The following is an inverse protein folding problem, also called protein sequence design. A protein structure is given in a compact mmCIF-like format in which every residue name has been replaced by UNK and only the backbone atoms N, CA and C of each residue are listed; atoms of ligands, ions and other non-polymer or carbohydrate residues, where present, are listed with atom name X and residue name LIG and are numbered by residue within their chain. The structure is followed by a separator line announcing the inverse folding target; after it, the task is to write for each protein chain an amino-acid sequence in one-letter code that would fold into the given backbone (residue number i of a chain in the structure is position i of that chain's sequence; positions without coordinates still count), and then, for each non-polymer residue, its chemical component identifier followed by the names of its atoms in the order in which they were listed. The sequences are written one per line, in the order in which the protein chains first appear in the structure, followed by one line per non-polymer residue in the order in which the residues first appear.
data_IF_783134999515
#
_entry.id   IF_783134999515
#
_cell.length_a   1.000
_cell.length_b   1.000
_cell.length_c   1.000
_cell.angle_alpha   90.00
_cell.angle_beta   90.00
_cell.angle_gamma   90.00
#
_symmetry.space_group_name_H-M   'P 1'
#
loop_
_entity.id
_entity.type
_entity.pdbx_description
1 polymer ?
#
# COMPACT_ATOMS: atom_id res chain seq x y z
N UNK A 1 22.02 81.37 50.71
CA UNK A 1 20.63 80.65 51.72
C UNK A 1 19.54 80.53 50.81
N UNK A 2 19.10 79.13 50.47
CA UNK A 2 17.93 78.46 49.91
C UNK A 2 17.22 79.26 48.80
N UNK A 3 17.40 78.41 47.87
CA UNK A 3 16.87 77.96 46.47
C UNK A 3 15.58 77.12 46.97
N UNK A 4 14.79 77.89 46.43
CA UNK A 4 14.14 76.69 45.13
C UNK A 4 13.15 77.31 43.82
N UNK A 5 14.15 77.36 42.85
CA UNK A 5 13.28 76.90 41.34
C UNK A 5 12.21 76.41 41.57
N UNK A 6 10.84 77.27 41.42
CA UNK A 6 9.63 76.55 41.63
C UNK A 6 9.85 75.75 39.69
N UNK A 7 10.30 74.60 40.01
CA UNK A 7 9.97 73.96 38.74
C UNK A 7 8.87 73.84 38.19
N UNK A 8 8.71 74.36 36.50
CA UNK A 8 7.04 73.99 36.13
C UNK A 8 6.89 73.11 36.02
N UNK A 9 6.00 72.32 36.98
CA UNK A 9 5.99 70.68 37.19
C UNK A 9 4.95 70.97 35.95
N UNK A 10 4.18 70.91 35.74
CA UNK A 10 3.06 71.24 34.97
C UNK A 10 3.22 71.29 33.64
N UNK A 11 4.06 71.64 33.00
CA UNK A 11 4.68 72.06 31.61
C UNK A 11 5.95 70.53 31.62
N UNK A 12 6.51 69.87 32.66
CA UNK A 12 7.49 68.88 32.74
C UNK A 12 6.76 67.44 32.58
N UNK A 13 5.25 67.69 33.87
CA UNK A 13 4.78 66.85 33.27
C UNK A 13 3.88 66.35 32.45
N UNK A 14 3.21 67.17 31.61
CA UNK A 14 2.69 67.32 30.21
C UNK A 14 3.66 66.90 29.21
N UNK A 15 4.98 67.18 29.11
CA UNK A 15 5.95 66.84 28.01
C UNK A 15 6.07 65.36 28.37
N UNK A 16 6.49 65.16 29.62
CA UNK A 16 6.88 63.59 30.34
C UNK A 16 5.76 63.31 29.84
N UNK A 17 4.36 63.31 30.12
CA UNK A 17 3.25 62.40 29.20
C UNK A 17 3.13 62.27 28.14
N UNK A 18 3.23 63.36 27.31
CA UNK A 18 3.51 63.42 25.77
C UNK A 18 4.37 62.14 25.02
N UNK A 19 5.85 62.26 26.04
CA UNK A 19 6.56 61.35 25.84
C UNK A 19 6.18 60.06 25.92
N UNK A 20 5.21 59.94 27.04
CA UNK A 20 5.27 58.30 27.59
C UNK A 20 3.77 57.84 26.88
N UNK A 21 2.98 58.35 26.25
CA UNK A 21 1.97 58.73 25.35
C UNK A 21 2.50 58.27 23.89
N UNK A 22 3.27 58.97 23.67
CA UNK A 22 4.10 58.73 22.41
C UNK A 22 4.53 57.28 22.46
N UNK A 23 5.55 56.98 23.43
CA UNK A 23 6.50 55.69 23.30
C UNK A 23 5.49 54.60 24.17
N UNK A 24 4.21 54.51 24.37
CA UNK A 24 3.29 53.52 24.72
C UNK A 24 2.14 53.45 23.63
N UNK A 25 1.98 54.17 22.90
CA UNK A 25 0.68 54.08 21.58
C UNK A 25 1.67 52.77 20.93
N UNK A 26 0.68 51.54 20.69
CA UNK A 26 1.08 50.85 19.72
C UNK A 26 0.80 51.14 18.32
N UNK A 27 1.42 51.36 17.03
CA UNK A 27 1.23 51.75 16.28
C UNK A 27 1.32 49.97 15.33
N UNK A 28 0.40 50.43 14.33
CA UNK A 28 0.50 49.53 12.96
C UNK A 28 1.70 49.83 12.14
N UNK A 29 2.51 49.11 11.88
CA UNK A 29 3.83 49.75 10.85
C UNK A 29 3.12 48.28 9.54
N UNK A 30 4.06 48.49 8.57
CA UNK A 30 4.35 47.79 7.35
C UNK A 30 5.74 47.51 7.06
N UNK A 31 6.13 45.90 7.64
CA UNK A 31 7.66 45.72 7.38
C UNK A 31 7.77 44.58 6.16
N UNK A 32 9.15 45.29 5.70
CA UNK A 32 8.90 44.75 4.34
C UNK A 32 10.31 43.33 4.26
N UNK A 33 9.68 42.47 4.50
CA UNK A 33 10.94 41.95 4.18
C UNK A 33 12.12 41.65 2.78
N UNK A 34 13.27 41.62 3.32
CA UNK A 34 14.29 42.23 2.36
C UNK A 34 14.74 41.71 1.30
N UNK A 35 14.34 40.35 1.49
CA UNK A 35 14.80 39.29 0.22
C UNK A 35 14.02 38.88 -0.71
N UNK A 36 12.43 38.37 0.19
CA UNK A 36 11.30 38.67 -0.81
C UNK A 36 10.04 39.60 -1.30
N UNK A 37 10.70 40.83 -0.63
CA UNK A 37 10.00 41.91 -0.55
C UNK A 37 8.61 41.72 0.03
N UNK A 38 8.18 40.22 0.63
CA UNK A 38 6.75 40.49 1.75
C UNK A 38 6.65 41.13 2.70
N UNK A 39 5.17 42.05 2.59
CA UNK A 39 5.10 43.08 3.35
C UNK A 39 4.26 42.09 4.28
N UNK A 40 4.18 42.50 5.40
CA UNK A 40 4.35 42.21 7.06
C UNK A 40 3.25 43.17 8.13
N UNK A 41 2.08 43.16 8.38
CA UNK A 41 2.13 44.47 9.24
C UNK A 41 2.85 43.86 10.87
N UNK A 42 3.15 44.51 11.22
CA UNK A 42 3.90 44.53 12.91
C UNK A 42 3.28 45.78 13.99
N UNK A 43 3.43 45.60 14.88
CA UNK A 43 2.96 46.58 16.29
C UNK A 43 4.43 47.06 16.47
N UNK A 44 4.71 48.33 16.77
CA UNK A 44 5.88 49.18 17.25
C UNK A 44 5.05 49.24 18.52
N UNK A 45 6.00 49.21 19.79
CA UNK A 45 5.67 49.83 20.93
C UNK A 45 6.99 50.31 21.72
N UNK A 46 7.38 51.67 21.62
CA UNK A 46 8.30 52.29 21.66
C UNK A 46 9.51 51.70 20.45
N UNK A 47 10.46 50.81 20.71
CA UNK A 47 11.75 50.70 20.14
C UNK A 47 11.44 48.49 19.46
N UNK A 48 10.55 48.47 20.24
CA UNK A 48 10.24 47.07 19.79
C UNK A 48 9.25 46.78 18.62
N UNK A 49 9.62 46.06 17.64
CA UNK A 49 8.82 45.84 16.29
C UNK A 49 8.38 44.05 16.67
N UNK A 50 7.23 44.00 16.63
CA UNK A 50 6.86 42.49 16.54
C UNK A 50 5.74 42.20 15.57
N UNK A 51 6.34 41.29 14.73
CA UNK A 51 5.50 40.96 13.72
C UNK A 51 4.48 40.83 13.97
N UNK A 52 2.96 40.69 13.15
CA UNK A 52 1.35 40.44 13.54
C UNK A 52 1.30 39.04 12.81
N UNK A 53 1.25 37.79 13.44
CA UNK A 53 1.47 36.58 13.07
C UNK A 53 0.18 36.30 11.65
N UNK A 54 -0.03 35.74 10.65
CA UNK A 54 -0.93 35.83 9.62
C UNK A 54 -2.27 35.18 10.62
N UNK A 55 -1.82 34.52 11.37
CA UNK A 55 -2.74 33.64 12.17
C UNK A 55 -3.89 34.69 12.75
N UNK A 56 -3.36 35.36 13.36
CA UNK A 56 -4.56 36.35 13.88
C UNK A 56 -5.61 36.43 13.41
N UNK A 57 -5.54 36.81 12.16
CA UNK A 57 -6.63 37.05 10.85
C UNK A 57 -7.65 35.92 10.62
N UNK A 58 -6.99 34.35 11.16
CA UNK A 58 -7.69 33.22 10.72
C UNK A 58 -9.06 33.52 11.56
N UNK A 59 -9.44 33.67 12.38
CA UNK A 59 -10.61 33.60 13.76
C UNK A 59 -11.46 34.48 12.64
N UNK A 60 -11.12 35.95 12.01
CA UNK A 60 -11.95 36.83 11.51
C UNK A 60 -11.86 36.38 9.72
N UNK A 61 -11.42 35.45 9.42
CA UNK A 61 -11.85 34.84 7.82
C UNK A 61 -13.32 34.14 7.50
N UNK A 62 -13.97 34.03 6.75
CA UNK A 62 -14.98 33.45 6.20
C UNK A 62 -14.61 32.11 5.58
N UNK A 63 -13.36 32.06 4.91
CA UNK A 63 -12.89 30.92 4.63
C UNK A 63 -11.12 30.67 4.65
N UNK A 64 -10.49 29.54 5.04
CA UNK A 64 -9.50 29.49 4.96
C UNK A 64 -8.35 30.44 3.78
N UNK A 65 -7.04 31.09 3.70
CA UNK A 65 -6.35 31.47 2.86
C UNK A 65 -6.07 30.57 1.57
N UNK A 66 -5.75 29.67 1.87
CA UNK A 66 -5.40 27.96 0.74
C UNK A 66 -5.90 27.02 1.72
N UNK A 67 -6.03 26.43 0.63
CA UNK A 67 -6.59 24.80 0.77
C UNK A 67 -5.19 24.02 1.25
N UNK A 68 -5.15 23.18 2.32
CA UNK A 68 -4.34 22.52 2.59
C UNK A 68 -5.01 21.25 3.43
N UNK A 69 -4.12 20.74 4.04
CA UNK A 69 -3.79 19.31 4.34
C UNK A 69 -4.23 18.14 3.79
N UNK A 70 -4.64 16.62 3.88
CA UNK A 70 -3.85 15.46 3.26
C UNK A 70 -5.43 14.76 3.29
N UNK A 71 -5.79 14.29 2.21
CA UNK A 71 -7.35 13.66 1.91
C UNK A 71 -7.16 12.27 2.19
N UNK A 72 -7.50 11.33 3.04
CA UNK A 72 -6.92 9.96 2.88
C UNK A 72 -8.33 9.12 1.86
N UNK A 73 -8.22 8.75 1.09
CA UNK A 73 -8.61 8.16 0.00
C UNK A 73 -8.84 5.88 0.60
N UNK A 74 -9.71 5.41 0.08
CA UNK A 74 -10.33 3.89 0.54
C UNK A 74 -9.94 3.88 -0.31
N UNK A 75 -10.21 4.02 -1.96
CA UNK A 75 -10.39 3.33 -3.20
C UNK A 75 -9.81 4.27 -4.08
N UNK A 76 -8.97 3.64 -5.26
CA UNK A 76 -8.13 4.43 -6.09
C UNK A 76 -9.07 5.63 -7.17
N UNK A 77 -10.73 4.59 -7.64
CA UNK A 77 -11.74 5.75 -7.77
C UNK A 77 -11.82 6.69 -7.18
N UNK A 78 -11.59 6.93 -5.72
CA UNK A 78 -12.22 8.04 -5.11
C UNK A 78 -10.61 9.41 -5.35
N UNK A 79 -9.12 8.71 -5.30
CA UNK A 79 -8.28 9.02 -5.38
C UNK A 79 -8.39 10.05 -6.60
N UNK A 80 -8.75 9.08 -7.76
CA UNK A 80 -8.72 9.86 -9.30
C UNK A 80 -9.97 10.99 -9.41
N UNK A 81 -11.05 10.60 -8.70
CA UNK A 81 -12.05 11.98 -7.79
C UNK A 81 -11.46 12.94 -7.29
N UNK A 82 -10.98 13.04 -6.74
CA UNK A 82 -10.34 13.85 -5.32
C UNK A 82 -9.37 14.78 -6.28
N UNK A 83 -8.29 14.07 -7.42
CA UNK A 83 -7.56 15.09 -7.71
C UNK A 83 -8.29 15.39 -9.04
N UNK A 84 -8.87 14.92 -10.10
CA UNK A 84 -9.31 15.14 -10.57
C UNK A 84 -10.15 17.09 -10.47
N UNK A 85 -11.00 16.76 -8.95
CA UNK A 85 -11.42 18.10 -8.33
C UNK A 85 -10.70 18.85 -8.09
N UNK A 86 -9.58 18.61 -7.74
CA UNK A 86 -8.59 19.68 -7.59
C UNK A 86 -7.39 20.10 -8.29
N UNK A 87 -6.83 19.50 -9.27
CA UNK A 87 -5.75 19.08 -10.45
C UNK A 87 -5.60 20.57 -10.57
N UNK A 88 -4.43 21.11 -10.87
CA UNK A 88 -3.96 21.87 -11.70
C UNK A 88 -2.70 21.73 -12.55
N UNK A 89 -2.21 22.52 -13.57
CA UNK A 89 -1.22 22.31 -14.79
C UNK A 89 0.34 21.91 -14.01
N UNK A 90 -0.11 21.81 -12.09
CA UNK A 90 1.73 21.56 -12.12
C UNK A 90 1.43 20.68 -10.82
N UNK A 91 -0.13 20.07 -10.51
CA UNK A 91 -0.76 18.87 -9.73
C UNK A 91 0.85 17.52 -10.30
N UNK A 92 1.47 17.33 -9.26
CA UNK A 92 2.25 16.17 -9.48
C UNK A 92 1.21 14.91 -8.67
N UNK A 93 1.42 13.13 -9.16
CA UNK A 93 1.01 11.99 -8.47
C UNK A 93 2.70 11.64 -7.98
N UNK A 94 2.94 11.64 -6.77
CA UNK A 94 4.01 10.41 -6.60
C UNK A 94 3.48 8.94 -6.24
N UNK A 95 4.00 8.13 -6.77
CA UNK A 95 3.79 6.63 -6.32
C UNK A 95 4.96 5.64 -5.71
N UNK A 96 5.06 5.57 -4.45
CA UNK A 96 5.84 4.41 -3.68
C UNK A 96 5.41 3.05 -3.87
N UNK A 97 6.27 2.40 -4.47
CA UNK A 97 6.33 1.27 -4.92
C UNK A 97 6.90 0.04 -4.04
N UNK A 98 6.84 0.54 -2.55
CA UNK A 98 7.36 0.12 -1.71
C UNK A 98 6.71 -1.05 -1.34
N UNK A 99 7.20 -2.37 -1.74
CA UNK A 99 5.58 -2.99 -1.15
C UNK A 99 5.76 -3.78 0.24
N UNK A 100 6.06 -3.20 1.34
CA UNK A 100 5.51 -3.32 2.44
C UNK A 100 4.88 -2.05 3.24
N UNK A 101 4.28 -1.19 2.18
CA UNK A 101 3.97 0.20 2.17
C UNK A 101 3.24 0.94 0.86
N UNK A 102 3.06 0.26 0.37
CA UNK A 102 2.84 1.48 -1.20
C UNK A 102 1.73 1.85 -1.08
N UNK A 103 1.97 2.91 -1.96
CA UNK A 103 1.02 4.49 -1.45
C UNK A 103 1.02 5.15 -3.00
N UNK A 104 0.20 6.04 -3.11
CA UNK A 104 0.11 6.69 -4.09
C UNK A 104 -0.37 8.78 -2.95
N UNK A 105 0.47 9.28 -3.40
CA UNK A 105 0.14 10.76 -2.93
C UNK A 105 -0.15 11.93 -4.10
N UNK A 106 -0.83 12.61 -4.42
CA UNK A 106 -1.04 13.13 -5.35
C UNK A 106 -0.74 15.20 -4.34
N UNK A 107 0.30 15.74 -5.26
CA UNK A 107 0.38 17.27 -4.19
C UNK A 107 -0.33 17.97 -5.26
N UNK A 108 -1.70 18.51 -5.07
CA UNK A 108 -2.85 19.70 -5.73
C UNK A 108 -1.93 20.65 -5.95
N UNK A 109 -0.85 21.11 -5.09
CA UNK A 109 -0.39 22.57 -5.15
C UNK A 109 1.17 22.57 -5.17
N UNK A 110 1.58 21.53 -6.01
CA UNK A 110 3.04 21.40 -6.41
C UNK A 110 3.74 22.21 -6.91
N UNK A 111 5.04 22.22 -6.95
CA UNK A 111 5.81 23.15 -6.65
C UNK A 111 5.83 23.28 -8.52
N UNK A 112 5.77 24.71 -9.25
CA UNK A 112 5.57 25.20 -10.78
C UNK A 112 6.74 24.48 -11.42
N UNK A 113 6.76 23.98 -12.73
CA UNK A 113 8.09 22.92 -13.28
C UNK A 113 9.10 24.54 -13.63
N UNK A 114 10.42 23.44 -13.31
CA UNK A 114 11.94 24.34 -13.84
C UNK A 114 12.09 24.83 -13.08
N UNK A 115 13.63 25.25 -13.06
CA UNK A 115 14.52 25.91 -12.15
C UNK A 115 13.85 27.36 -11.97
N UNK A 116 12.78 27.88 -12.65
CA UNK A 116 12.68 29.15 -12.53
C UNK A 116 10.85 29.29 -12.12
N UNK A 117 10.67 28.01 -11.92
CA UNK A 117 9.29 28.11 -11.35
C UNK A 117 9.14 28.39 -10.14
N UNK A 118 7.95 29.04 -9.63
CA UNK A 118 7.88 29.56 -8.33
C UNK A 118 7.58 28.54 -7.43
N UNK A 119 8.12 28.51 -5.93
CA UNK A 119 7.80 27.28 -5.21
C UNK A 119 6.30 27.74 -4.95
N UNK A 120 5.83 26.07 -5.09
CA UNK A 120 4.32 26.24 -4.23
C UNK A 120 4.28 25.61 -2.43
N UNK A 121 3.06 25.70 -1.86
CA UNK A 121 2.78 24.94 -0.65
C UNK A 121 2.91 23.79 -0.53
N UNK A 122 2.63 22.77 -1.44
CA UNK A 122 2.79 21.79 -1.09
C UNK A 122 2.04 20.85 -0.24
N UNK A 123 1.15 21.81 0.32
CA UNK A 123 -0.05 21.47 1.59
C UNK A 123 -0.94 20.80 1.82
N UNK A 124 -1.31 20.65 -0.31
CA UNK A 124 -3.11 20.26 -0.30
C UNK A 124 -2.53 18.90 -1.26
N UNK A 125 -3.09 17.67 -0.29
CA UNK A 125 -2.66 16.51 -0.27
C UNK A 125 -3.67 15.25 -1.28
N UNK A 126 -3.41 14.30 -1.62
CA UNK A 126 -4.43 13.16 -1.75
C UNK A 126 -3.59 11.99 -1.57
N UNK A 127 -3.80 11.18 -0.44
CA UNK A 127 -3.44 9.73 -0.29
C UNK A 127 -4.33 8.48 -0.15
N UNK A 128 -3.81 7.66 -1.41
CA UNK A 128 -4.39 6.17 -1.43
C UNK A 128 -2.94 5.62 -0.81
N UNK A 129 -3.72 4.30 0.33
CA UNK A 129 -2.35 3.75 0.91
C UNK A 129 -2.60 2.12 0.22
N UNK A 130 -3.22 1.95 -0.71
CA UNK A 130 -3.19 0.20 -1.27
C UNK A 130 -3.37 -0.25 -0.46
N UNK A 131 -4.58 -0.54 0.39
CA UNK A 131 -5.02 -1.62 1.61
C UNK A 131 -4.97 -2.60 0.50
N UNK A 132 -4.07 -3.81 1.46
CA UNK A 132 -4.04 -5.52 0.95
C UNK A 132 -5.71 -5.93 0.69
N UNK A 133 -5.74 -7.05 0.23
CA UNK A 133 -7.15 -7.62 0.39
C UNK A 133 -7.10 -8.57 1.50
N UNK A 134 -8.51 -8.88 2.29
CA UNK A 134 -8.36 -9.64 3.00
C UNK A 134 -8.18 -11.62 2.40
N UNK A 135 -8.61 -11.38 1.34
CA UNK A 135 -8.17 -12.54 0.58
C UNK A 135 -6.46 -12.82 0.43
N UNK A 136 -5.79 -11.60 -0.37
CA UNK A 136 -4.81 -11.58 -0.06
C UNK A 136 -3.72 -11.86 0.97
N UNK A 137 -4.30 -11.15 2.05
CA UNK A 137 -3.31 -11.31 3.45
C UNK A 137 -3.72 -12.68 4.06
N UNK A 138 -4.46 -13.20 3.72
CA UNK A 138 -5.10 -14.82 4.11
C UNK A 138 -4.00 -15.90 3.20
N UNK A 139 -4.52 -15.72 2.03
CA UNK A 139 -4.01 -16.57 1.17
C UNK A 139 -1.95 -16.52 1.52
N UNK A 140 -1.39 -15.03 1.62
CA UNK A 140 -0.25 -14.74 1.85
C UNK A 140 0.49 -15.46 2.94
N UNK A 141 -0.44 -15.02 4.43
CA UNK A 141 -0.16 -15.66 5.70
C UNK A 141 -0.31 -17.22 5.55
N UNK A 142 -1.27 -17.86 5.29
CA UNK A 142 -0.87 -19.45 4.68
C UNK A 142 0.20 -19.91 4.16
N UNK A 143 0.44 -18.96 3.25
CA UNK A 143 1.49 -19.21 1.79
C UNK A 143 2.60 -20.42 2.96
N UNK A 144 3.23 -21.31 2.39
CA UNK A 144 4.58 -22.27 2.62
C UNK A 144 4.30 -22.76 4.31
N UNK A 145 3.21 -22.43 4.73
CA UNK A 145 3.25 -22.67 6.38
C UNK A 145 2.67 -24.14 6.49
N UNK A 146 2.80 -24.90 6.99
CA UNK A 146 2.50 -26.60 7.00
C UNK A 146 1.46 -26.64 7.88
N UNK A 147 0.27 -26.77 7.50
CA UNK A 147 -1.25 -27.51 8.04
C UNK A 147 -1.43 -29.05 8.30
N UNK A 148 -2.17 -28.56 9.30
CA UNK A 148 -2.66 -30.28 9.40
C UNK A 148 -3.82 -30.32 8.32
N UNK A 149 -4.23 -32.17 8.24
CA UNK A 149 -5.53 -32.26 6.91
C UNK A 149 -6.97 -31.73 7.50
N UNK A 150 -6.75 -31.56 9.37
CA UNK A 150 -8.40 -30.45 9.45
C UNK A 150 -7.98 -28.81 8.94
N UNK A 151 -6.86 -28.59 9.15
CA UNK A 151 -6.52 -26.70 9.38
C UNK A 151 -6.71 -26.74 8.26
N UNK A 152 -6.13 -27.34 7.14
CA UNK A 152 -6.13 -27.26 5.80
C UNK A 152 -7.99 -27.54 5.15
N UNK A 153 -7.93 -28.31 5.58
CA UNK A 153 -10.48 -28.19 5.46
C UNK A 153 -10.63 -27.07 5.75
N UNK A 154 -10.38 -26.93 6.92
CA UNK A 154 -11.12 -25.11 7.86
C UNK A 154 -11.05 -24.30 6.84
N UNK A 155 -9.38 -24.12 6.38
CA UNK A 155 -9.17 -22.84 5.65
C UNK A 155 -9.71 -22.94 4.58
N UNK A 156 -9.33 -24.04 3.47
CA UNK A 156 -10.22 -24.17 2.50
C UNK A 156 -12.29 -23.99 2.50
N UNK A 157 -12.64 -24.70 3.38
CA UNK A 157 -13.95 -24.21 3.63
C UNK A 157 -14.05 -22.61 3.61
N UNK A 158 -13.50 -21.99 4.35
CA UNK A 158 -14.33 -20.60 3.88
C UNK A 158 -13.49 -19.75 3.06
N UNK A 159 -12.34 -20.62 2.28
CA UNK A 159 -11.61 -19.54 1.04
C UNK A 159 -11.89 -20.59 -0.30
N UNK A 160 -12.88 -21.50 -0.37
CA UNK A 160 -13.46 -22.51 -1.56
C UNK A 160 -13.93 -21.90 -2.97
N UNK A 161 -14.53 -20.09 -2.51
CA UNK A 161 -14.72 -18.98 -3.71
C UNK A 161 -13.53 -18.90 -4.28
N UNK A 162 -12.67 -18.90 -3.80
CA UNK A 162 -11.39 -18.15 -4.29
C UNK A 162 -10.40 -18.81 -5.08
N UNK A 163 -10.63 -20.36 -4.98
CA UNK A 163 -10.52 -20.91 -5.81
C UNK A 163 -10.96 -21.60 -7.37
N UNK A 164 -10.21 -21.34 -8.60
CA UNK A 164 -10.96 -21.28 -10.08
C UNK A 164 -11.19 -22.82 -10.37
N UNK A 165 -12.68 -23.12 -10.99
CA UNK A 165 -12.32 -24.17 -11.46
C UNK A 165 -11.96 -23.63 -13.20
N UNK A 166 -11.18 -24.38 -13.88
CA UNK A 166 -10.28 -24.38 -14.86
C UNK A 166 -11.69 -25.49 -15.76
N UNK A 167 -11.61 -24.95 -17.22
CA UNK A 167 -12.27 -26.11 -17.76
C UNK A 167 -11.73 -27.09 -18.27
N UNK A 168 -11.14 -28.18 -18.72
CA UNK A 168 -10.36 -28.75 -19.36
C UNK A 168 -10.18 -28.71 -20.96
N UNK A 169 -9.34 -28.00 -21.43
CA UNK A 169 -8.57 -27.59 -22.77
C UNK A 169 -9.28 -26.11 -22.40
N UNK A 170 -9.56 -25.23 -21.55
CA UNK A 170 -9.76 -23.78 -21.41
C UNK A 170 -7.91 -23.56 -21.61
N UNK A 171 -7.89 -22.34 -22.31
CA UNK A 171 -6.38 -21.73 -22.51
C UNK A 171 -5.88 -20.98 -21.75
N UNK A 172 -5.51 -21.38 -20.69
CA UNK A 172 -4.33 -20.88 -19.44
C UNK A 172 -3.56 -20.18 -19.88
N UNK A 173 -3.22 -18.81 -19.26
CA UNK A 173 -2.11 -17.66 -19.50
C UNK A 173 -0.86 -18.22 -19.52
N UNK A 174 -0.36 -18.03 -20.20
CA UNK A 174 1.32 -18.32 -21.08
C UNK A 174 1.92 -19.00 -20.07
N UNK A 175 2.05 -17.96 -18.81
CA UNK A 175 2.61 -17.59 -18.00
C UNK A 175 2.65 -19.63 -16.90
N UNK A 176 1.16 -19.38 -16.58
CA UNK A 176 0.37 -20.82 -15.74
C UNK A 176 0.99 -22.11 -16.78
N UNK A 177 0.60 -21.76 -17.81
CA UNK A 177 0.82 -22.52 -18.93
C UNK A 177 2.35 -23.33 -18.69
N UNK A 178 3.31 -22.32 -19.02
CA UNK A 178 4.99 -22.29 -18.47
C UNK A 178 4.91 -23.39 -17.52
N UNK A 179 4.45 -22.82 -16.40
CA UNK A 179 4.40 -23.68 -15.24
C UNK A 179 3.95 -24.49 -15.03
N UNK A 180 2.77 -25.17 -15.84
CA UNK A 180 2.43 -26.33 -15.48
C UNK A 180 3.24 -27.09 -16.54
N UNK A 181 3.49 -27.21 -17.36
CA UNK A 181 4.57 -27.67 -17.82
C UNK A 181 6.13 -27.85 -17.45
N UNK A 182 6.64 -26.82 -16.84
CA UNK A 182 7.72 -26.94 -15.57
C UNK A 182 7.50 -27.66 -14.69
N UNK A 183 6.36 -28.02 -14.29
CA UNK A 183 6.33 -28.66 -12.66
C UNK A 183 5.84 -29.87 -13.36
N UNK A 184 5.78 -30.86 -14.90
CA UNK A 184 6.16 -31.82 -15.01
C UNK A 184 4.92 -32.71 -14.86
N UNK A 185 3.59 -32.37 -15.48
CA UNK A 185 2.14 -33.46 -15.34
C UNK A 185 1.53 -32.93 -13.85
N UNK A 186 0.77 -32.29 -13.62
CA UNK A 186 -0.22 -32.81 -12.63
C UNK A 186 -1.63 -31.53 -13.89
N UNK A 187 -2.57 -32.25 -13.55
CA UNK A 187 -4.33 -31.41 -13.61
C UNK A 187 -3.98 -30.43 -12.72
N UNK A 188 -4.61 -29.44 -13.24
CA UNK A 188 -5.05 -28.19 -12.35
C UNK A 188 -6.02 -29.27 -11.05
N UNK A 189 -6.07 -28.59 -10.04
CA UNK A 189 -6.85 -29.02 -9.09
C UNK A 189 -8.54 -28.43 -9.22
N UNK A 190 -9.25 -28.92 -9.21
CA UNK A 190 -10.69 -28.07 -9.29
C UNK A 190 -11.02 -27.91 -7.56
N UNK A 191 -11.96 -27.20 -7.60
CA UNK A 191 -12.52 -26.66 -5.90
C UNK A 191 -13.06 -28.10 -5.49
N UNK A 192 -13.72 -28.81 -5.90
CA UNK A 192 -14.30 -30.09 -5.70
C UNK A 192 -13.11 -31.20 -5.65
N UNK A 193 -12.39 -31.19 -6.51
CA UNK A 193 -11.28 -32.03 -6.21
C UNK A 193 -10.15 -31.62 -4.75
N UNK A 194 -10.05 -30.61 -4.57
CA UNK A 194 -8.91 -29.97 -3.58
C UNK A 194 -9.54 -30.28 -2.20
N UNK A 195 -10.96 -30.03 -2.11
CA UNK A 195 -12.03 -30.11 -1.12
C UNK A 195 -12.06 -31.85 -0.43
N UNK A 196 -12.18 -32.61 -1.76
CA UNK A 196 -11.83 -34.08 -1.36
C UNK A 196 -11.01 -34.69 -0.62
N UNK A 197 -9.52 -33.73 -1.27
CA UNK A 197 -7.93 -34.18 -0.59
C UNK A 197 -7.98 -34.05 0.77
N UNK A 198 -8.32 -32.08 1.18
CA UNK A 198 -8.53 -31.85 2.68
C UNK A 198 -9.17 -32.56 3.54
N UNK A 199 -10.55 -33.02 3.40
CA UNK A 199 -11.42 -33.94 3.99
C UNK A 199 -11.07 -35.40 4.26
N UNK A 200 -9.84 -35.55 3.53
CA UNK A 200 -9.39 -36.58 3.81
C UNK A 200 -9.30 -37.87 3.23
N UNK A 201 -9.17 -38.39 1.97
CA UNK A 201 -8.86 -39.11 0.91
C UNK A 201 -8.50 -40.34 2.12
N UNK A 202 -9.20 -41.20 2.04
CA UNK A 202 -8.52 -42.65 2.69
C UNK A 202 -7.62 -43.20 1.65
N UNK A 203 -6.48 -42.52 1.71
CA UNK A 203 -4.86 -43.16 1.01
C UNK A 203 -4.80 -44.20 1.60
N UNK A 204 -5.49 -45.42 1.45
CA UNK A 204 -4.78 -46.86 1.61
C UNK A 204 -3.36 -47.23 1.30
N UNK A 205 -3.00 -46.66 2.11
CA UNK A 205 -1.24 -47.04 1.22
C UNK A 205 -0.51 -48.02 1.39
N UNK A 206 -0.89 -49.35 0.57
CA UNK A 206 -0.22 -50.71 0.61
C UNK A 206 1.64 -50.30 0.07
N UNK A 207 2.20 -50.33 0.87
CA UNK A 207 3.90 -49.82 0.43
C UNK A 207 4.31 -51.44 0.24
N UNK A 208 3.94 -51.74 -1.00
CA UNK A 208 4.79 -52.62 -1.18
C UNK A 208 6.40 -52.85 -1.83
N UNK A 209 7.04 -53.15 -1.36
CA UNK A 209 8.99 -53.05 -1.62
C UNK A 209 8.61 -53.91 -2.01
N UNK A 210 8.80 -53.67 -3.36
CA UNK A 210 9.25 -54.50 -4.60
C UNK A 210 10.91 -54.64 -4.35
N UNK A 211 11.53 -55.83 -3.67
CA UNK A 211 12.97 -56.31 -3.78
C UNK A 211 12.89 -56.93 -5.17
N UNK A 212 13.74 -56.33 -6.42
CA UNK A 212 13.70 -56.68 -7.32
C UNK A 212 15.30 -57.67 -6.81
N UNK A 213 15.97 -58.66 -6.93
CA UNK A 213 17.14 -59.04 -6.71
C UNK A 213 17.48 -59.28 -8.27
N UNK A 214 18.46 -59.02 -8.57
CA UNK A 214 18.51 -59.60 -9.84
C UNK A 214 19.60 -60.62 -9.43
N UNK A 215 18.99 -61.67 -9.82
CA UNK A 215 19.77 -62.79 -9.22
C UNK A 215 20.98 -63.26 -9.50
N UNK A 216 21.42 -62.71 -11.00
CA UNK A 216 22.64 -62.65 -11.99
C UNK A 216 23.79 -61.66 -11.53
N UNK A 217 23.84 -60.87 -11.01
CA UNK A 217 24.79 -59.87 -10.31
C UNK A 217 24.92 -59.54 -9.01
N UNK A 218 23.63 -60.06 -7.78
CA UNK A 218 23.81 -59.71 -7.15
C UNK A 218 23.78 -58.00 -6.14
N UNK A 219 23.56 -57.11 -6.86
CA UNK A 219 23.48 -55.98 -7.03
C UNK A 219 21.74 -55.61 -6.60
N UNK A 220 20.88 -55.48 -5.37
CA UNK A 220 19.87 -54.98 -5.08
C UNK A 220 19.93 -53.38 -5.59
N UNK A 221 18.92 -53.11 -6.21
CA UNK A 221 18.40 -52.02 -6.74
C UNK A 221 17.27 -51.36 -5.99
N UNK A 222 17.01 -50.72 -5.08
CA UNK A 222 16.07 -50.76 -3.86
C UNK A 222 15.49 -49.39 -4.77
N UNK A 223 14.41 -49.46 -5.38
CA UNK A 223 13.88 -48.54 -5.78
C UNK A 223 12.30 -48.66 -5.04
N UNK A 224 11.97 -47.42 -4.55
CA UNK A 224 11.29 -46.74 -3.71
C UNK A 224 10.05 -46.56 -4.43
N UNK A 225 8.83 -46.92 -5.16
CA UNK A 225 7.88 -46.85 -5.91
C UNK A 225 6.50 -46.49 -4.76
N UNK A 226 6.11 -45.90 -4.59
CA UNK A 226 4.95 -44.87 -3.81
C UNK A 226 3.97 -44.70 -4.83
N UNK A 227 2.77 -46.15 -4.66
CA UNK A 227 1.97 -46.38 -5.56
C UNK A 227 0.46 -45.78 -4.73
N UNK A 228 0.16 -44.55 -4.82
CA UNK A 228 -1.26 -43.98 -4.04
C UNK A 228 -2.38 -44.60 -4.74
N UNK A 229 -3.29 -45.03 -4.06
CA UNK A 229 -4.13 -45.65 -4.35
C UNK A 229 -5.72 -44.64 -3.55
N UNK A 230 -6.86 -44.85 -4.53
CA UNK A 230 -7.84 -44.37 -3.13
C UNK A 230 -8.64 -45.43 -3.09
N UNK A 231 -10.17 -45.36 -2.38
CA UNK A 231 -11.09 -46.16 -1.55
C UNK A 231 -11.17 -47.29 -2.69
N UNK A 232 -10.42 -47.42 -4.02
CA UNK A 232 -11.26 -48.27 -5.24
C UNK A 232 -10.10 -48.91 -5.75
N UNK A 233 -8.66 -48.84 -5.18
CA UNK A 233 -7.45 -49.22 -5.85
C UNK A 233 -7.20 -48.45 -6.34
N UNK A 234 -7.74 -47.49 -7.63
CA UNK A 234 -7.11 -46.66 -8.56
C UNK A 234 -6.13 -46.00 -8.07
N UNK A 235 -5.42 -45.71 -8.76
CA UNK A 235 -3.91 -45.00 -8.54
C UNK A 235 -3.98 -43.25 -8.65
N UNK A 236 -4.06 -42.93 -7.03
CA UNK A 236 -4.41 -41.34 -7.02
C UNK A 236 -3.01 -40.57 -7.11
N UNK A 237 -3.69 -39.96 -8.18
CA UNK A 237 -2.96 -38.92 -8.88
C UNK A 237 -3.39 -37.68 -8.07
N UNK A 238 -2.73 -37.15 -7.05
CA UNK A 238 -3.04 -35.81 -6.12
C UNK A 238 -2.24 -34.72 -7.20
N UNK A 239 -3.50 -33.98 -7.49
CA UNK A 239 -3.13 -32.50 -8.27
C UNK A 239 -1.88 -31.85 -7.42
N UNK A 240 -0.78 -31.46 -8.34
CA UNK A 240 0.51 -30.81 -7.95
C UNK A 240 -0.12 -29.23 -7.94
N UNK A 241 -1.14 -28.39 -8.43
CA UNK A 241 -1.30 -27.04 -8.46
C UNK A 241 -2.61 -26.89 -8.70
N UNK A 242 -2.85 -25.69 -7.74
CA UNK A 242 -4.66 -25.72 -8.27
C UNK A 242 -4.53 -23.13 -8.28
N UNK A 243 -5.35 -23.22 -8.91
CA UNK A 243 -5.69 -21.59 -8.86
C UNK A 243 -6.56 -20.89 -8.70
N UNK A 244 -5.99 -19.91 -8.07
CA UNK A 244 -6.85 -18.91 -7.17
C UNK A 244 -7.21 -17.77 -7.99
N UNK A 245 -8.36 -16.85 -7.77
CA UNK A 245 -8.68 -15.44 -8.39
C UNK A 245 -9.23 -14.92 -7.59
N UNK A 246 -7.96 -13.61 -7.00
CA UNK A 246 -8.42 -13.19 -5.66
C UNK A 246 -7.50 -11.40 -5.93
N UNK A 247 -8.44 -10.64 -5.54
CA UNK A 247 -7.20 -9.23 -5.79
C UNK A 247 -6.54 -8.99 -4.82
N UNK A 248 -5.98 -8.27 -5.17
CA UNK A 248 -4.54 -7.94 -4.56
C UNK A 248 -4.62 -6.93 -3.70
N UNK A 249 -5.13 -5.78 -3.76
CA UNK A 249 -6.05 -4.38 -3.52
C UNK A 249 -7.46 -4.33 -3.00
N UNK A 250 -7.77 -4.07 -2.00
CA UNK A 250 -9.02 -4.07 -1.22
C UNK A 250 -9.85 -3.34 -2.85
N UNK A 251 -10.70 -3.94 -2.91
CA UNK A 251 -11.87 -3.84 -4.58
C UNK A 251 -11.17 -3.68 -5.84
N UNK A 252 -9.89 -4.19 -5.92
CA UNK A 252 -9.37 -4.33 -7.17
C UNK A 252 -9.85 -5.28 -8.16
N UNK A 253 -9.07 -5.23 -9.18
CA UNK A 253 -9.49 -6.55 -9.98
C UNK A 253 -8.90 -7.19 -9.38
N UNK A 254 -9.23 -8.96 -10.10
CA UNK A 254 -9.15 -10.25 -9.70
C UNK A 254 -7.73 -10.51 -10.47
N UNK A 255 -6.81 -11.50 -9.86
CA UNK A 255 -5.47 -11.58 -10.37
C UNK A 255 -5.68 -13.21 -10.23
N UNK A 256 -5.21 -13.92 -10.86
CA UNK A 256 -5.52 -15.18 -11.44
C UNK A 256 -4.02 -15.84 -10.78
N UNK A 257 -3.65 -16.71 -9.85
CA UNK A 257 -2.45 -16.90 -9.50
C UNK A 257 -2.40 -18.45 -9.06
N UNK A 258 -1.27 -18.62 -9.29
CA UNK A 258 -0.96 -20.51 -9.63
C UNK A 258 -0.47 -20.97 -8.10
N UNK A 259 -1.30 -21.86 -7.04
CA UNK A 259 -0.40 -22.04 -5.94
C UNK A 259 -0.28 -23.75 -5.87
N UNK A 260 1.23 -24.18 -6.03
CA UNK A 260 1.67 -25.38 -5.61
C UNK A 260 0.90 -26.29 -4.63
N UNK A 261 0.27 -27.16 -4.75
CA UNK A 261 0.29 -28.07 -3.39
C UNK A 261 1.43 -28.62 -2.89
N UNK A 262 1.41 -29.35 -2.11
CA UNK A 262 2.40 -30.11 -1.71
C UNK A 262 2.20 -30.79 -0.62
N UNK A 263 2.32 -31.98 -0.25
CA UNK A 263 1.81 -32.81 0.99
C UNK A 263 2.86 -33.74 1.58
N UNK A 264 3.32 -34.25 2.90
CA UNK A 264 4.22 -35.08 3.40
C UNK A 264 3.30 -36.16 4.01
N UNK A 265 3.97 -37.13 4.33
CA UNK A 265 3.25 -37.59 5.89
C UNK A 265 4.22 -37.73 6.88
N UNK A 266 4.09 -37.49 8.07
CA UNK A 266 4.60 -37.33 9.24
C UNK A 266 4.22 -38.18 10.51
N UNK A 267 4.77 -39.21 10.77
CA UNK A 267 3.96 -39.96 12.12
C UNK A 267 2.63 -39.97 11.90
N UNK A 268 2.35 -41.12 10.68
CA UNK A 268 0.86 -41.05 10.42
C UNK A 268 -0.02 -40.45 10.28
N UNK A 269 0.11 -38.84 10.63
CA UNK A 269 -0.77 -38.06 9.34
C UNK A 269 -0.19 -37.19 8.29
N UNK A 270 -1.12 -36.94 8.15
CA UNK A 270 -1.08 -35.93 6.65
C UNK A 270 -0.69 -34.87 6.94
N UNK A 271 0.35 -34.04 6.39
CA UNK A 271 0.36 -32.39 6.69
C UNK A 271 0.34 -31.69 5.46
N UNK A 272 -0.35 -30.82 4.89
CA UNK A 272 -0.56 -30.04 3.39
C UNK A 272 0.31 -28.43 4.00
N UNK A 273 0.86 -28.30 2.52
CA UNK A 273 1.06 -26.57 2.21
C UNK A 273 1.27 -26.32 0.76
N UNK A 274 1.10 -25.18 0.68
CA UNK A 274 0.92 -24.83 -0.61
C UNK A 274 2.71 -23.52 -0.98
N UNK A 275 2.62 -23.39 -2.07
CA UNK A 275 3.90 -22.17 -2.30
C UNK A 275 2.99 -21.30 -3.47
N UNK A 276 2.37 -20.05 -2.99
CA UNK A 276 1.89 -19.05 -4.23
C UNK A 276 3.29 -18.87 -4.73
N UNK A 277 3.10 -18.89 -6.28
CA UNK A 277 4.04 -18.92 -7.41
C UNK A 277 3.76 -17.33 -7.17
N UNK A 278 5.70 -16.46 -7.41
CA UNK A 278 5.74 -15.25 -7.61
C UNK A 278 4.56 -14.56 -7.79
N UNK A 279 4.39 -14.25 -6.34
CA UNK A 279 3.01 -12.96 -5.65
C UNK A 279 4.20 -11.80 -5.88
N UNK A 280 5.32 -11.76 -6.07
CA UNK A 280 6.08 -10.75 -6.45
C UNK A 280 6.11 -9.59 -7.66
N UNK A 281 5.47 -10.57 -8.69
CA UNK A 281 5.31 -10.16 -9.90
C UNK A 281 3.71 -9.49 -10.00
N UNK A 282 3.02 -10.19 -9.64
CA UNK A 282 1.21 -9.88 -9.82
C UNK A 282 1.44 -8.81 -8.45
N UNK A 283 2.02 -8.77 -7.73
CA UNK A 283 1.95 -7.19 -6.90
C UNK A 283 2.44 -6.15 -7.29
N UNK A 284 3.49 -5.97 -7.83
CA UNK A 284 4.23 -5.13 -9.09
C UNK A 284 3.63 -5.28 -9.93
N UNK A 285 2.87 -5.99 -10.91
CA UNK A 285 1.68 -5.79 -12.05
C UNK A 285 0.38 -4.73 -11.46
N UNK A 286 -0.09 -5.40 -10.44
CA UNK A 286 -1.27 -4.91 -9.88
C UNK A 286 -0.89 -2.90 -9.50
N UNK A 287 0.29 -2.91 -9.08
CA UNK A 287 0.86 -1.63 -8.83
C UNK A 287 0.67 -0.99 -9.71
N UNK A 288 1.56 -1.41 -10.85
CA UNK A 288 1.81 -0.54 -12.41
C UNK A 288 0.74 -0.64 -13.11
N UNK A 289 -0.26 -1.13 -13.14
CA UNK A 289 -1.50 -0.83 -13.69
C UNK A 289 -2.35 0.37 -13.08
N UNK A 290 -2.34 0.04 -11.43
CA UNK A 290 -2.74 1.68 -11.06
C UNK A 290 -2.25 2.69 -11.13
N UNK A 291 -0.65 2.45 -11.48
CA UNK A 291 0.16 4.05 -11.88
C UNK A 291 -0.76 4.12 -13.16
N UNK A 292 -0.65 3.13 -13.88
CA UNK A 292 -1.67 3.91 -15.67
C UNK A 292 -2.49 4.09 -15.69
N UNK A 293 -3.33 3.53 -14.63
CA UNK A 293 -4.89 4.04 -14.55
C UNK A 293 -4.84 5.72 -14.20
N UNK A 294 -3.88 5.99 -12.63
CA UNK A 294 -3.87 7.40 -12.47
C UNK A 294 -3.56 8.15 -13.38
N UNK A 295 -2.54 7.56 -14.28
CA UNK A 295 -1.73 8.52 -15.28
C UNK A 295 -2.46 8.75 -16.18
N UNK A 296 -3.54 7.99 -16.84
CA UNK A 296 -4.47 8.75 -18.13
C UNK A 296 -5.62 9.01 -17.82
N UNK A 297 -6.14 8.48 -16.70
CA UNK A 297 -7.55 9.46 -16.30
C UNK A 297 -7.33 10.55 -15.30
N UNK A 298 -5.79 10.86 -14.94
CA UNK A 298 -5.69 12.33 -14.63
C UNK A 298 -5.16 13.25 -15.44
N UNK A 299 -4.68 12.65 -16.34
CA UNK A 299 -3.82 13.29 -17.21
C UNK A 299 -2.15 13.87 -16.48
N UNK A 300 -1.83 13.51 -15.41
CA UNK A 300 -0.96 13.91 -14.74
C UNK A 300 0.15 13.26 -14.97
N UNK A 301 1.41 14.27 -14.44
CA UNK A 301 2.86 13.52 -14.07
C UNK A 301 2.75 12.63 -13.31
N UNK A 302 2.99 11.09 -13.13
CA UNK A 302 3.30 10.45 -11.80
C UNK A 302 4.85 10.26 -11.95
N UNK A 303 5.30 10.50 -10.90
CA UNK A 303 6.50 10.58 -10.41
C UNK A 303 6.77 8.65 -9.63
N UNK A 304 7.57 7.92 -9.74
CA UNK A 304 8.07 7.19 -8.87
C UNK A 304 8.93 7.66 -7.38
N UNK A 305 8.64 7.63 -6.44
CA UNK A 305 8.75 7.82 -5.08
C UNK A 305 8.01 8.57 -4.03
N UNK A 306 9.04 9.05 -3.54
CA UNK A 306 7.70 10.63 -2.49
C UNK A 306 8.46 11.71 -2.50
N UNK A 307 7.23 12.27 -2.31
CA UNK A 307 7.19 14.16 -2.54
C UNK A 307 8.12 14.78 -1.06
N UNK A 308 8.78 16.04 -1.61
CA UNK A 308 9.41 16.52 -0.31
C UNK A 308 8.52 16.22 1.16
N UNK A 309 9.20 16.36 2.00
CA UNK A 309 8.69 15.72 3.45
C UNK A 309 8.46 17.26 3.76
N UNK A 310 6.95 17.58 4.20
CA UNK A 310 6.21 18.96 4.64
C UNK A 310 6.07 19.00 6.13
#
# INVERSE_FOLDING_TARGET
MNDPTLINSDGFVAEVRDLVETYVTAEVIEVTEPGSGVKALAVRSGNTVTPMAASVFDQYRTNPLRRAGTATMLSLDSLIDHVNRFKDADTVVFADDSRSAPSMTAVLDYHRAGASGDPRFGKHRSLYAFPLSDEWKAWSKANAEVMSMADFAAFLEERIIDVLFVEPGEELPEDVQRMLDALGSGAVASPNKLMELARGLQINESAVVQEAVNLQSGEATIRFQAEHTDQNGAPLKVPSIFLIGIPVFNNGPLYRLAARLRYRKNAGKIVFWYDLWRTDRTFDHAFTEAVQRVKIETELPVLIGKPEAA
#
